data_IF_576051776480
#
_entry.id   IF_576051776480
#
_cell.length_a   1.000
_cell.length_b   1.000
_cell.length_c   1.000
_cell.angle_alpha   90.00
_cell.angle_beta   90.00
_cell.angle_gamma   90.00
#
_symmetry.space_group_name_H-M   'P 1'
#
loop_
_entity.id
_entity.type
_entity.pdbx_description
1 polymer ?
#
# COMPACT_ATOMS: atom_id res chain seq x y z
N UNK A 1 28.72 21.19 15.47
CA UNK A 1 27.13 20.96 15.59
C UNK A 1 26.11 20.28 15.01
N UNK A 2 25.85 19.34 15.74
CA UNK A 2 24.20 18.18 15.04
C UNK A 2 23.38 19.07 15.56
N UNK A 3 22.73 19.73 14.41
CA UNK A 3 21.72 19.82 14.48
C UNK A 3 20.24 19.24 14.69
N UNK A 4 19.81 19.08 15.96
CA UNK A 4 18.38 17.73 16.06
C UNK A 4 17.12 18.12 15.12
N UNK A 5 17.40 17.46 14.28
CA UNK A 5 15.97 17.32 13.67
C UNK A 5 14.89 17.02 14.75
N UNK A 6 13.89 18.72 14.93
CA UNK A 6 12.96 18.01 16.08
C UNK A 6 12.08 18.20 15.19
N UNK A 7 11.63 16.45 16.02
CA UNK A 7 10.55 15.53 15.17
C UNK A 7 8.90 16.77 15.96
N UNK A 8 8.43 17.42 14.65
CA UNK A 8 7.31 17.93 15.41
C UNK A 8 6.23 17.36 15.75
N UNK A 9 6.13 17.68 16.67
CA UNK A 9 4.94 17.09 18.28
C UNK A 9 3.54 17.46 17.24
N UNK A 10 2.94 16.63 16.88
CA UNK A 10 1.31 16.76 16.16
C UNK A 10 0.95 16.77 17.65
N UNK A 11 0.32 18.04 18.01
CA UNK A 11 -0.55 18.63 19.09
C UNK A 11 -1.97 17.83 19.03
N UNK A 12 -2.79 17.61 19.56
CA UNK A 12 -3.94 16.92 19.95
C UNK A 12 -4.65 17.76 19.12
N UNK A 13 -5.09 19.04 19.15
CA UNK A 13 -5.65 20.20 18.60
C UNK A 13 -5.87 20.03 16.89
N UNK A 14 -4.71 19.47 16.68
CA UNK A 14 -4.17 19.33 14.86
C UNK A 14 -5.37 18.05 14.42
N UNK A 15 -6.28 17.02 15.01
CA UNK A 15 -6.83 16.12 14.73
C UNK A 15 -8.45 16.61 14.35
N UNK A 16 -8.71 17.89 14.40
CA UNK A 16 -9.93 18.30 14.44
C UNK A 16 -10.49 18.59 12.79
N UNK A 17 -9.56 18.51 12.00
CA UNK A 17 -9.93 18.94 10.40
C UNK A 17 -10.32 17.13 9.97
N UNK A 18 -11.80 17.59 9.02
CA UNK A 18 -11.89 16.40 8.49
C UNK A 18 -11.20 15.53 8.00
N UNK A 19 -11.30 14.06 8.45
CA UNK A 19 -9.88 12.90 8.49
C UNK A 19 -10.99 13.13 6.85
N UNK A 20 -9.90 13.32 5.34
CA UNK A 20 -9.57 12.84 3.94
C UNK A 20 -9.39 11.50 3.95
N UNK A 21 -10.35 10.70 3.65
CA UNK A 21 -9.53 9.18 3.63
C UNK A 21 -8.09 9.02 2.56
N UNK A 22 -7.16 8.22 2.64
CA UNK A 22 -6.05 8.39 2.34
C UNK A 22 -5.73 6.88 1.72
N UNK A 23 -5.53 6.49 0.56
CA UNK A 23 -5.40 5.12 0.32
C UNK A 23 -3.54 4.99 0.08
N UNK A 24 -3.07 4.28 0.50
CA UNK A 24 -1.98 3.96 0.45
C UNK A 24 -1.71 2.52 -0.09
N UNK A 25 -0.57 2.44 -1.11
CA UNK A 25 -0.78 1.48 -1.72
C UNK A 25 0.86 1.07 -1.43
N UNK A 26 0.59 -0.28 -0.99
CA UNK A 26 2.19 -1.05 -1.06
C UNK A 26 2.38 -1.71 -2.38
N UNK A 27 3.83 -0.70 -2.55
CA UNK A 27 3.79 -0.97 -4.45
C UNK A 27 5.34 -1.50 -4.64
N UNK A 28 6.14 -1.26 -5.68
CA UNK A 28 7.29 -1.50 -5.95
C UNK A 28 7.79 -3.30 -6.50
N UNK A 29 6.28 -3.84 -6.14
CA UNK A 29 6.53 -5.60 -5.83
C UNK A 29 6.26 -6.01 -7.26
N UNK A 30 6.20 -5.79 -8.71
CA UNK A 30 6.97 -4.47 -9.28
C UNK A 30 6.24 -3.12 -9.21
N UNK A 31 7.15 -2.37 -9.67
CA UNK A 31 7.25 -1.14 -10.09
C UNK A 31 5.87 -0.73 -10.92
N UNK A 32 5.94 -1.71 -12.06
CA UNK A 32 5.02 -1.57 -13.74
C UNK A 32 3.53 -1.69 -12.46
N UNK A 33 3.63 -3.06 -11.59
CA UNK A 33 2.12 -2.95 -11.71
C UNK A 33 1.32 -1.90 -10.63
N UNK A 34 2.61 -0.78 -9.85
CA UNK A 34 2.54 0.12 -8.69
C UNK A 34 1.48 1.17 -9.76
N UNK A 35 2.14 1.71 -10.66
CA UNK A 35 1.94 2.93 -12.01
C UNK A 35 0.78 2.12 -12.50
N UNK A 36 0.23 0.68 -12.72
CA UNK A 36 -1.24 0.59 -13.50
C UNK A 36 -2.26 0.41 -12.52
N UNK A 37 -1.58 0.43 -11.30
CA UNK A 37 -3.02 0.50 -10.47
C UNK A 37 -3.45 1.64 -10.24
N UNK A 38 -2.26 2.86 -9.83
CA UNK A 38 -3.05 4.26 -9.80
C UNK A 38 -3.36 4.63 -11.21
N UNK A 39 -3.03 4.43 -12.28
CA UNK A 39 -3.21 5.02 -13.61
C UNK A 39 -4.92 4.34 -13.58
N UNK A 40 -5.34 3.25 -13.64
CA UNK A 40 -6.77 2.24 -13.07
C UNK A 40 -7.61 3.56 -12.38
N UNK A 41 -7.04 3.51 -10.65
CA UNK A 41 -7.41 4.56 -9.87
C UNK A 41 -8.32 5.51 -10.34
N UNK A 42 -7.13 6.53 -11.17
CA UNK A 42 -7.40 7.91 -11.53
C UNK A 42 -8.26 7.74 -12.71
N UNK A 43 -8.38 6.78 -13.55
CA UNK A 43 -9.14 6.95 -14.89
C UNK A 43 -10.91 6.25 -14.22
N UNK A 44 -11.05 5.72 -13.31
CA UNK A 44 -12.41 4.99 -13.07
C UNK A 44 -12.82 5.84 -11.83
N UNK A 45 -12.19 7.03 -11.36
CA UNK A 45 -12.85 7.89 -10.25
C UNK A 45 -13.71 8.90 -11.20
N UNK A 46 -14.86 8.55 -11.17
CA UNK A 46 -15.95 9.58 -12.02
C UNK A 46 -15.03 11.57 -10.59
N UNK A 47 -14.38 12.27 -11.55
CA UNK A 47 -14.09 13.66 -11.49
C UNK A 47 -14.18 14.47 -12.40
N UNK A 48 -14.39 15.43 -12.27
CA UNK A 48 -14.53 16.53 -12.89
C UNK A 48 -13.35 17.71 -12.74
N UNK A 49 -12.70 17.64 -11.86
CA UNK A 49 -11.50 18.41 -11.19
C UNK A 49 -10.73 17.66 -10.34
N UNK A 50 -9.24 17.94 -10.39
CA UNK A 50 -8.40 17.33 -9.34
C UNK A 50 -8.94 17.31 -8.36
N UNK A 51 -9.86 17.85 -7.41
CA UNK A 51 -9.88 17.67 -5.94
C UNK A 51 -10.94 16.83 -6.15
N UNK A 52 -11.65 16.18 -6.82
CA UNK A 52 -12.30 15.15 -6.83
C UNK A 52 -12.02 13.99 -6.61
N UNK A 53 -10.73 13.79 -7.42
CA UNK A 53 -9.93 12.48 -6.74
C UNK A 53 -9.47 12.05 -5.20
N UNK A 54 -8.78 10.75 -4.95
CA UNK A 54 -8.80 10.04 -4.32
C UNK A 54 -7.10 10.38 -4.06
N UNK A 55 -7.40 10.67 -2.67
CA UNK A 55 -5.78 11.10 -1.98
C UNK A 55 -4.92 9.96 -1.96
N UNK A 56 -3.97 9.85 -2.67
CA UNK A 56 -3.03 8.38 -2.64
C UNK A 56 -1.47 8.71 -1.96
N UNK A 57 -1.03 7.53 -1.47
CA UNK A 57 0.47 7.53 -1.00
C UNK A 57 0.68 6.62 -1.75
N UNK A 58 2.20 6.33 -2.27
CA UNK A 58 2.84 5.00 -3.11
C UNK A 58 4.07 4.88 -1.99
N UNK A 59 3.63 3.37 -2.10
CA UNK A 59 5.49 2.90 -1.37
C UNK A 59 5.89 2.11 -2.40
N UNK A 60 7.19 2.78 -3.21
CA UNK A 60 7.31 1.97 -4.65
C UNK A 60 8.66 1.13 -3.83
N UNK A 61 8.73 -0.03 -3.05
CA UNK A 61 9.79 -0.11 -2.54
C UNK A 61 10.54 -1.73 -3.34
N UNK A 62 10.96 -1.19 -4.33
CA UNK A 62 11.26 -2.63 -5.54
C UNK A 62 12.21 -3.47 -5.00
N UNK A 63 13.42 -2.94 -3.74
CA UNK A 63 14.39 -3.93 -2.95
C UNK A 63 13.34 -5.02 -2.13
N UNK A 64 12.04 -5.07 -1.74
CA UNK A 64 11.53 -5.83 -1.13
C UNK A 64 11.99 -6.98 -1.47
N UNK A 65 12.38 -8.06 -0.85
CA UNK A 65 12.73 -9.73 -1.32
C UNK A 65 11.72 -10.35 -1.64
N UNK A 66 11.98 -10.67 -2.63
CA UNK A 66 11.50 -11.85 -3.88
C UNK A 66 10.12 -12.83 -3.17
N UNK A 67 8.97 -12.37 -3.33
CA UNK A 67 7.83 -13.15 -2.74
C UNK A 67 7.76 -14.71 -3.64
N UNK A 68 8.17 -14.42 -5.07
CA UNK A 68 7.76 -15.94 -5.17
C UNK A 68 9.44 -17.06 -4.67
N UNK A 69 9.99 -16.44 -4.58
CA UNK A 69 11.23 -17.41 -4.64
C UNK A 69 11.22 -17.68 -2.64
N UNK A 70 10.70 -16.84 -1.92
CA UNK A 70 10.50 -16.92 -0.19
C UNK A 70 9.07 -18.36 -0.17
N UNK A 71 8.40 -18.13 -0.95
CA UNK A 71 6.83 -18.76 -0.89
C UNK A 71 7.36 -20.20 -1.74
N UNK A 72 8.31 -20.35 -2.55
CA UNK A 72 8.80 -22.01 -3.04
C UNK A 72 9.50 -22.58 -2.31
N UNK A 73 10.41 -21.85 -1.14
CA UNK A 73 11.25 -22.54 -0.36
C UNK A 73 13.00 -21.50 -1.01
N UNK A 74 12.98 -21.39 -2.16
CA UNK A 74 13.94 -20.75 -2.82
C UNK A 74 15.56 -20.13 -2.16
N UNK A 75 14.36 -18.96 -1.11
CA UNK A 75 14.85 -18.10 -0.25
C UNK A 75 14.79 -18.14 0.81
N UNK A 76 15.40 -17.59 1.95
CA UNK A 76 14.80 -17.36 3.40
C UNK A 76 14.33 -15.99 3.66
N UNK A 77 14.39 -15.44 2.46
CA UNK A 77 14.75 -13.73 2.77
C UNK A 77 12.96 -13.19 3.33
N UNK A 78 12.56 -13.40 4.33
CA UNK A 78 11.06 -13.40 4.35
C UNK A 78 10.44 -11.62 4.05
N UNK A 79 9.82 -11.52 2.85
CA UNK A 79 9.18 -10.16 2.61
C UNK A 79 8.60 -9.54 3.87
N UNK A 80 7.66 -10.23 4.58
CA UNK A 80 6.57 -9.57 5.21
C UNK A 80 7.50 -8.82 5.95
N UNK A 81 8.75 -8.25 6.65
CA UNK A 81 9.09 -7.22 7.95
C UNK A 81 9.26 -6.09 6.76
N UNK A 82 9.97 -6.51 5.92
CA UNK A 82 9.87 -4.82 4.84
C UNK A 82 8.38 -4.53 4.45
N UNK A 83 7.63 -5.49 4.40
CA UNK A 83 6.66 -5.34 3.99
C UNK A 83 5.49 -4.10 5.00
N UNK A 84 5.80 -5.00 6.18
CA UNK A 84 5.44 -3.86 7.44
C UNK A 84 5.31 -2.81 7.40
N UNK A 85 6.32 -2.67 7.83
CA UNK A 85 7.26 -1.15 7.40
C UNK A 85 7.14 -0.43 6.82
N UNK A 86 6.75 -0.96 5.73
CA UNK A 86 6.09 -0.08 4.31
C UNK A 86 4.66 0.47 4.79
N UNK A 87 4.00 -0.48 5.43
CA UNK A 87 2.44 -0.39 5.71
C UNK A 87 2.50 0.50 6.86
N UNK A 88 3.23 0.54 7.97
CA UNK A 88 3.40 1.55 9.03
C UNK A 88 3.47 2.46 8.32
N UNK A 89 4.73 3.35 7.39
CA UNK A 89 5.13 4.30 7.16
C UNK A 89 4.27 4.46 5.94
N UNK A 90 3.42 3.89 5.80
CA UNK A 90 2.25 4.59 4.90
C UNK A 90 1.25 5.31 5.90
N UNK A 91 0.67 4.09 6.67
CA UNK A 91 -0.31 4.81 7.98
C UNK A 91 0.81 5.85 8.65
N UNK A 92 1.68 6.11 9.08
CA UNK A 92 2.26 7.83 9.23
C UNK A 92 2.18 8.69 8.68
N UNK A 93 2.10 8.45 7.64
CA UNK A 93 2.00 9.67 6.17
C UNK A 93 0.45 9.96 6.48
N UNK A 94 -0.02 9.22 6.65
CA UNK A 94 -1.69 9.49 6.53
C UNK A 94 -2.59 8.59 6.01
N UNK A 95 -2.28 7.50 5.34
CA UNK A 95 -2.82 6.62 4.74
C UNK A 95 -4.37 6.04 5.85
N UNK A 96 -5.34 5.91 5.53
CA UNK A 96 -6.72 4.97 6.32
C UNK A 96 -6.76 4.02 6.25
N UNK A 97 -6.46 3.50 4.69
CA UNK A 97 -6.83 2.21 4.00
C UNK A 97 -5.53 1.60 3.60
N UNK A 98 -5.26 0.59 3.01
CA UNK A 98 -4.06 -0.14 2.34
C UNK A 98 -4.56 -0.63 1.41
N UNK A 99 -3.93 -0.65 0.29
CA UNK A 99 -3.92 -1.88 -0.88
C UNK A 99 -2.72 -2.08 -1.18
N UNK A 100 -2.62 -3.91 -1.44
CA UNK A 100 -1.48 -4.50 -1.81
C UNK A 100 -1.46 -4.38 -3.56
N UNK A 101 -0.16 -3.79 -3.98
CA UNK A 101 -0.04 -3.60 -5.31
C UNK A 101 0.49 -4.79 -5.87
N UNK A 102 0.54 -6.34 -5.49
CA UNK A 102 1.13 -7.31 -6.02
C UNK A 102 0.09 -8.57 -5.86
N UNK A 103 -0.51 -9.69 -7.05
CA UNK A 103 -0.91 -10.73 -6.57
C UNK A 103 -0.15 -11.52 -5.59
N UNK A 104 1.26 -11.84 -5.79
CA UNK A 104 1.84 -12.97 -5.12
C UNK A 104 2.09 -12.19 -3.53
N UNK A 105 2.12 -11.44 -3.09
CA UNK A 105 2.34 -11.07 -2.06
C UNK A 105 0.73 -11.17 -1.22
N UNK A 106 -0.08 -11.34 -1.72
CA UNK A 106 -1.29 -11.55 -1.38
C UNK A 106 -1.16 -12.96 -0.37
N UNK A 107 -0.32 -13.77 -0.51
CA UNK A 107 0.16 -14.48 0.32
C UNK A 107 0.31 -14.21 1.86
N UNK A 108 1.31 -12.56 1.93
CA UNK A 108 1.11 -12.55 3.39
C UNK A 108 0.02 -11.24 3.70
N UNK A 109 -0.97 -11.57 2.90
CA UNK A 109 -2.08 -10.47 3.55
C UNK A 109 -2.75 -11.03 4.97
N UNK A 110 -3.35 -12.18 5.33
CA UNK A 110 -3.37 -12.09 6.71
C UNK A 110 -2.36 -11.54 7.72
N UNK A 111 -1.11 -12.10 7.70
CA UNK A 111 -0.03 -11.65 8.76
C UNK A 111 -0.04 -10.44 8.73
N UNK A 112 -0.02 -9.26 6.88
CA UNK A 112 -0.21 -7.81 7.61
C UNK A 112 -1.50 -7.32 7.59
N UNK A 113 -2.21 -7.82 7.26
CA UNK A 113 -4.12 -7.55 8.12
C UNK A 113 -3.90 -7.13 9.45
N UNK A 114 -3.22 -8.41 10.66
CA UNK A 114 -2.86 -8.53 12.01
C UNK A 114 -2.52 -7.23 12.00
N UNK A 115 -0.89 -6.92 12.06
CA UNK A 115 0.04 -6.48 11.84
C UNK A 115 -0.15 -4.81 11.64
N UNK A 116 -1.37 -4.55 10.60
CA UNK A 116 -1.18 -3.02 10.28
C UNK A 116 -2.54 -2.50 11.24
N UNK A 117 -2.42 -1.41 11.29
CA UNK A 117 -3.47 -0.17 12.36
C UNK A 117 -4.51 -0.39 11.79
N UNK A 118 -4.89 0.09 10.22
CA UNK A 118 -5.63 0.44 9.27
C UNK A 118 -5.89 -0.95 8.54
N UNK A 119 -7.18 -0.79 8.19
CA UNK A 119 -7.79 -2.20 6.98
C UNK A 119 -7.13 -2.22 6.04
N UNK A 120 -6.20 -3.55 5.19
CA UNK A 120 -5.33 -3.55 4.27
C UNK A 120 -6.67 -4.68 3.22
N UNK A 121 -7.10 -3.74 2.05
CA UNK A 121 -8.07 -4.39 1.39
C UNK A 121 -7.55 -5.67 0.69
N UNK A 122 -8.22 -6.71 0.78
CA UNK A 122 -8.22 -8.28 -0.19
C UNK A 122 -8.43 -8.26 -1.67
N UNK A 123 -7.49 -8.67 -1.96
CA UNK A 123 -8.06 -8.77 -3.64
C UNK A 123 -9.41 -9.44 -4.19
N UNK A 124 -10.00 -10.24 -2.73
CA UNK A 124 -11.45 -11.04 -3.17
C UNK A 124 -12.36 -10.56 -3.77
N UNK A 125 -12.42 -9.16 -4.42
CA UNK A 125 -13.62 -8.71 -5.10
C UNK A 125 -13.27 -8.63 -6.58
N UNK A 126 -12.32 -9.01 -6.82
CA UNK A 126 -11.58 -9.75 -8.51
C UNK A 126 -11.77 -10.59 -8.85
N UNK A 127 -12.23 -11.61 -7.76
CA UNK A 127 -11.99 -13.34 -8.21
C UNK A 127 -13.61 -13.74 -8.90
N UNK A 128 -14.56 -12.51 -8.23
CA UNK A 128 -16.13 -12.98 -8.85
C UNK A 128 -16.32 -12.23 -10.47
N UNK A 129 -15.39 -11.91 -11.06
CA UNK A 129 -15.15 -11.80 -12.89
C UNK A 129 -14.15 -12.86 -13.48
N UNK A 130 -15.35 -14.25 -14.20
CA UNK A 130 -14.70 -14.83 -14.60
C UNK A 130 -13.26 -15.03 -15.52
N UNK A 131 -13.45 -13.52 -16.31
CA UNK A 131 -12.69 -12.90 -17.63
C UNK A 131 -11.58 -13.02 -17.03
N UNK A 132 -10.88 -11.64 -15.84
CA UNK A 132 -9.43 -11.25 -15.91
C UNK A 132 -8.26 -12.72 -15.56
N UNK A 133 -8.14 -13.12 -17.00
CA UNK A 133 -6.83 -13.99 -16.67
C UNK A 133 -5.50 -13.09 -17.07
N UNK A 134 -4.99 -13.02 -15.71
CA UNK A 134 -3.81 -12.16 -15.32
C UNK A 134 -2.74 -12.82 -16.38
N UNK A 135 -1.92 -12.27 -17.54
CA UNK A 135 -0.77 -12.60 -18.21
C UNK A 135 0.41 -12.87 -17.52
N UNK A 136 0.59 -14.20 -17.29
CA UNK A 136 1.61 -14.96 -16.61
C UNK A 136 3.10 -14.40 -16.79
#
# INVERSE_FOLDING_TARGET
>A
MMGGVRMAQITPEQTTKAIHPVLGIMGGLGPAASCYLYQMITDHTPAQKDQDHIDIVISSRASTPDRTAFIVGKSKDDPFDVMEQDGISLVRYGATVLAIACNTAHYFYDRLAAALPVPVKRRALWQSQPDCICPT
#
